data_IF_391332376995
#
_entry.id   IF_391332376995
#
_cell.length_a   1.000
_cell.length_b   1.000
_cell.length_c   1.000
_cell.angle_alpha   90.00
_cell.angle_beta   90.00
_cell.angle_gamma   90.00
#
_symmetry.space_group_name_H-M   'P 1'
#
loop_
_entity.id
_entity.type
_entity.pdbx_description
1 polymer ?
#
# COMPACT_ATOMS: atom_id res chain seq x y z
N UNK A 1 -3.89 -23.64 0.27
CA UNK A 1 -3.95 -22.01 0.67
C UNK A 1 -5.02 -21.45 0.34
N UNK A 2 -5.74 -21.28 -0.35
CA UNK A 2 -6.71 -20.93 -0.97
C UNK A 2 -8.05 -21.17 0.25
N UNK A 3 -7.92 -21.71 0.64
CA UNK A 3 -8.89 -22.83 1.42
C UNK A 3 -8.84 -21.93 3.08
N UNK A 4 -7.88 -21.72 3.00
CA UNK A 4 -6.98 -20.72 4.47
C UNK A 4 -7.82 -18.96 4.17
N UNK A 5 -7.60 -18.85 2.83
CA UNK A 5 -7.93 -17.94 2.41
C UNK A 5 -9.42 -17.38 2.37
N UNK A 6 -9.67 -18.03 2.29
CA UNK A 6 -11.50 -18.56 1.91
C UNK A 6 -12.22 -18.45 3.49
N UNK A 7 -11.67 -18.84 4.35
CA UNK A 7 -12.20 -18.97 5.70
C UNK A 7 -12.46 -17.31 5.81
N UNK A 8 -11.26 -16.58 5.73
CA UNK A 8 -10.94 -14.87 6.37
C UNK A 8 -10.64 -14.15 5.64
N UNK A 9 -11.41 -14.15 4.17
CA UNK A 9 -10.74 -13.02 2.85
C UNK A 9 -10.37 -11.55 3.71
N UNK A 10 -11.48 -11.08 4.38
CA UNK A 10 -11.31 -9.74 5.09
C UNK A 10 -9.98 -10.08 6.24
N UNK A 11 -9.77 -10.98 6.86
CA UNK A 11 -8.38 -10.80 7.78
C UNK A 11 -7.27 -10.79 6.49
N UNK A 12 -7.39 -11.76 5.50
CA UNK A 12 -6.57 -11.30 4.48
C UNK A 12 -5.83 -10.39 3.44
N UNK A 13 -7.04 -9.38 3.31
CA UNK A 13 -6.97 -8.15 2.74
C UNK A 13 -5.95 -7.33 3.88
N UNK A 14 -6.88 -7.41 5.49
CA UNK A 14 -5.51 -6.55 5.86
C UNK A 14 -4.63 -6.50 6.01
N UNK A 15 -4.21 -7.91 6.29
CA UNK A 15 -2.89 -8.67 6.84
C UNK A 15 -1.50 -8.15 5.42
N UNK A 16 -2.10 -8.02 4.10
CA UNK A 16 -1.76 -7.86 3.02
C UNK A 16 -1.46 -6.29 3.02
N UNK A 17 -2.62 -5.95 3.35
CA UNK A 17 -2.17 -4.19 3.37
C UNK A 17 -1.30 -3.59 4.37
N UNK A 18 -1.49 -3.95 5.65
CA UNK A 18 -0.11 -3.95 6.73
C UNK A 18 1.24 -3.86 6.49
N UNK A 19 1.10 -5.33 5.64
CA UNK A 19 2.66 -5.91 5.20
C UNK A 19 3.09 -4.56 3.80
N UNK A 20 2.50 -4.56 2.84
CA UNK A 20 2.32 -3.22 2.25
C UNK A 20 2.86 -2.14 2.73
N UNK A 21 2.18 -1.36 4.16
CA UNK A 21 2.18 -0.68 4.55
C UNK A 21 3.60 -0.28 5.50
N UNK A 22 3.99 -1.64 6.42
CA UNK A 22 4.88 -1.61 6.60
C UNK A 22 6.30 -2.03 5.75
N UNK A 23 6.08 -2.43 4.71
CA UNK A 23 7.46 -2.45 3.87
C UNK A 23 7.69 -1.05 3.43
N UNK A 24 6.72 -0.22 2.79
CA UNK A 24 6.76 1.05 2.43
C UNK A 24 7.31 2.37 3.22
N UNK A 25 7.11 1.78 5.13
CA UNK A 25 7.47 2.51 6.03
C UNK A 25 8.92 2.41 6.28
N UNK A 26 8.95 1.07 5.79
CA UNK A 26 10.99 0.56 6.08
C UNK A 26 11.90 0.71 5.27
N UNK A 27 11.04 0.84 3.58
CA UNK A 27 12.34 1.01 2.79
C UNK A 27 12.15 2.86 2.58
N UNK A 28 10.89 3.19 3.10
CA UNK A 28 11.41 4.60 2.91
C UNK A 28 11.57 5.53 0.94
N UNK A 29 10.77 5.04 0.29
CA UNK A 29 11.00 5.21 -1.27
C UNK A 29 11.52 6.59 -1.49
N UNK A 30 12.27 7.12 -1.98
CA UNK A 30 13.34 8.38 -2.40
C UNK A 30 11.58 9.34 -2.85
N UNK A 31 10.64 8.72 -3.87
CA UNK A 31 9.81 9.73 -4.02
C UNK A 31 8.80 10.01 -3.24
N UNK A 32 8.51 9.18 -2.27
CA UNK A 32 6.97 9.66 -0.89
C UNK A 32 7.85 10.20 0.43
N UNK A 33 9.21 9.79 0.43
CA UNK A 33 10.30 9.71 1.76
C UNK A 33 11.53 10.99 1.31
N UNK A 34 11.90 12.04 2.13
CA UNK A 34 13.00 13.33 2.11
C UNK A 34 14.30 12.33 2.50
N UNK A 35 15.48 12.54 3.02
CA UNK A 35 16.74 12.56 3.03
C UNK A 35 16.78 11.99 4.48
N UNK A 36 16.20 12.75 5.21
CA UNK A 36 16.11 12.56 6.59
C UNK A 36 14.43 11.52 7.17
N UNK A 37 14.23 10.97 6.15
CA UNK A 37 13.35 9.75 6.50
C UNK A 37 12.13 10.80 6.80
N UNK A 38 11.79 12.00 6.50
CA UNK A 38 10.72 12.26 7.01
C UNK A 38 9.35 12.50 5.52
N UNK A 39 8.18 12.12 5.47
CA UNK A 39 7.56 11.88 4.74
C UNK A 39 7.52 13.27 3.75
N UNK A 40 7.64 13.30 2.61
CA UNK A 40 7.50 14.71 1.66
C UNK A 40 6.41 15.25 1.29
N UNK A 41 6.25 16.55 1.49
CA UNK A 41 5.35 17.67 1.41
C UNK A 41 4.67 17.69 -0.24
N UNK A 42 3.17 17.45 -0.14
CA UNK A 42 2.74 16.98 -1.27
C UNK A 42 2.89 18.66 -2.39
N UNK A 43 3.18 18.83 -3.61
CA UNK A 43 3.32 20.04 -4.35
C UNK A 43 4.20 19.64 -5.31
N UNK A 44 4.52 20.76 -6.40
CA UNK A 44 5.49 20.48 -7.83
C UNK A 44 6.13 22.03 -8.04
N UNK A 45 6.38 22.65 -6.68
CA UNK A 45 7.03 23.76 -6.84
C UNK A 45 7.84 24.13 -5.67
N UNK A 46 8.52 23.13 -5.17
CA UNK A 46 9.47 22.76 -3.87
C UNK A 46 10.66 21.47 -4.27
N UNK A 47 11.74 21.83 -4.52
CA UNK A 47 12.53 20.44 -4.41
C UNK A 47 12.73 19.51 -3.79
N UNK A 48 12.20 19.79 -2.74
CA UNK A 48 11.94 18.27 -1.84
C UNK A 48 10.74 17.99 -2.07
N UNK A 49 9.50 18.59 -2.65
CA UNK A 49 7.95 18.19 -2.60
C UNK A 49 7.74 16.80 -3.19
N UNK A 50 6.70 16.29 -3.50
CA UNK A 50 6.30 15.30 -3.93
C UNK A 50 4.97 15.78 -4.95
N UNK A 51 4.53 14.72 -6.01
CA UNK A 51 3.59 14.80 -6.67
C UNK A 51 2.88 13.40 -6.43
N UNK A 52 3.32 12.87 -5.57
CA UNK A 52 2.70 11.47 -5.38
C UNK A 52 1.98 11.60 -3.55
N UNK A 53 1.10 12.68 -2.87
CA UNK A 53 0.95 12.66 -1.58
C UNK A 53 1.13 10.91 -1.34
N UNK A 54 1.25 11.17 0.36
CA UNK A 54 1.52 9.81 1.07
C UNK A 54 0.19 8.88 1.10
N UNK A 55 -1.07 9.95 1.15
CA UNK A 55 -2.03 8.70 1.15
C UNK A 55 -2.54 8.35 -0.04
N UNK A 56 -2.43 8.77 -1.39
CA UNK A 56 -2.27 8.19 -2.53
C UNK A 56 -1.54 6.52 -2.62
N UNK A 57 -0.40 6.20 -2.05
CA UNK A 57 0.01 5.45 -1.76
C UNK A 57 -0.73 3.89 -0.52
N UNK A 58 -0.81 5.06 0.12
CA UNK A 58 -2.38 3.93 1.32
C UNK A 58 -3.07 3.77 1.02
N UNK A 59 -4.12 4.67 -0.23
CA UNK A 59 -5.23 4.12 -0.61
C UNK A 59 -4.71 3.26 -2.22
N UNK A 60 -3.68 3.09 -2.50
CA UNK A 60 -3.25 2.26 -3.21
C UNK A 60 -3.13 0.60 -3.10
N UNK A 61 -2.35 0.53 -1.85
CA UNK A 61 -2.25 -0.37 -0.76
C UNK A 61 -3.11 -0.90 -0.77
N UNK A 62 -4.53 -0.24 -0.25
CA UNK A 62 -5.57 -1.16 -0.11
C UNK A 62 -6.46 -1.48 -0.92
N UNK A 63 -6.42 -1.31 -2.72
CA UNK A 63 -7.01 -1.60 -3.63
C UNK A 63 -6.08 -2.75 -4.05
N UNK A 64 -4.65 -2.66 -3.67
CA UNK A 64 -3.87 -3.91 -4.26
C UNK A 64 -3.87 -5.38 -3.25
N UNK A 65 -4.19 -4.55 -1.99
CA UNK A 65 -4.40 -5.99 -1.40
C UNK A 65 -5.69 -6.48 -1.62
N UNK A 66 -7.08 -5.93 -1.81
CA UNK A 66 -8.49 -6.38 -2.54
C UNK A 66 -7.78 -7.43 -3.05
N UNK A 67 -7.71 -6.62 -4.81
CA UNK A 67 -7.43 -7.41 -5.81
C UNK A 67 -6.57 -8.77 -5.79
N UNK A 68 -5.39 -8.75 -4.86
CA UNK A 68 -4.85 -9.55 -4.74
C UNK A 68 -5.65 -11.06 -3.71
N UNK A 69 -6.70 -10.42 -2.93
CA UNK A 69 -7.53 -11.77 -2.50
C UNK A 69 -8.35 -12.08 -3.85
N UNK A 70 -8.51 -11.14 -4.19
CA UNK A 70 -9.84 -11.42 -4.93
C UNK A 70 -9.85 -12.44 -5.95
N UNK A 71 -8.20 -12.18 -6.52
CA UNK A 71 -7.51 -13.08 -7.77
C UNK A 71 -6.72 -14.41 -6.75
N UNK A 72 -6.63 -14.44 -6.09
CA UNK A 72 -6.18 -15.70 -5.25
C UNK A 72 -7.45 -16.28 -5.16
N UNK A 73 -8.81 -15.95 -4.83
CA UNK A 73 -9.99 -16.55 -4.35
C UNK A 73 -10.51 -17.01 -5.61
N UNK A 74 -10.11 -16.60 -6.82
CA UNK A 74 -10.88 -16.84 -8.07
C UNK A 74 -12.51 -16.19 -7.85
N UNK A 75 -12.11 -14.90 -7.33
CA UNK A 75 -13.76 -14.65 -7.26
C UNK A 75 -14.76 -13.84 -8.87
N UNK A 76 -15.45 -15.12 -9.64
CA UNK A 76 -16.71 -14.73 -9.91
C UNK A 76 -17.49 -13.85 -9.64
N UNK A 77 -17.46 -12.60 -10.46
CA UNK A 77 -18.89 -11.43 -10.31
C UNK A 77 -20.00 -11.60 -10.24
#
# INVERSE_FOLDING_TARGET
MEEVVRKNPKLWMVAIYLFLVAGFLYLKPAIAFGKDGNVRPFGVGKRESTVFPVWTWIIGFAVVSYLSVVYILDFEF
#
